data_IF_015453121535
#
_entry.id   IF_015453121535
#
_cell.length_a   1.000
_cell.length_b   1.000
_cell.length_c   1.000
_cell.angle_alpha   90.00
_cell.angle_beta   90.00
_cell.angle_gamma   90.00
#
_symmetry.space_group_name_H-M   'P 1'
#
loop_
_entity.id
_entity.type
_entity.pdbx_description
1 polymer ?
#
# COMPACT_ATOMS: atom_id res chain seq x y z
N UNK A 1 11.78 -22.24 -11.97
CA UNK A 1 11.95 -22.83 -10.66
C UNK A 1 10.17 -23.50 -10.30
N UNK A 2 9.11 -22.51 -9.63
CA UNK A 2 7.83 -22.97 -9.73
C UNK A 2 7.48 -24.09 -10.32
N UNK A 3 7.23 -24.43 -11.90
CA UNK A 3 6.81 -26.02 -12.50
C UNK A 3 7.78 -27.02 -11.94
N UNK A 4 9.11 -26.62 -11.88
CA UNK A 4 10.12 -27.79 -11.34
C UNK A 4 10.14 -28.10 -10.01
N UNK A 5 9.47 -27.42 -8.93
CA UNK A 5 9.14 -27.16 -7.43
C UNK A 5 8.13 -27.92 -6.87
N UNK A 6 7.41 -28.38 -8.54
CA UNK A 6 5.80 -28.44 -7.97
C UNK A 6 5.08 -27.51 -7.36
N UNK A 7 5.67 -26.07 -7.29
CA UNK A 7 4.58 -25.11 -6.88
C UNK A 7 5.40 -24.52 -5.61
N UNK A 8 6.08 -25.21 -5.07
CA UNK A 8 7.11 -24.69 -3.53
C UNK A 8 8.14 -23.73 -3.56
N UNK A 9 8.25 -23.41 -4.90
CA UNK A 9 9.22 -22.20 -5.16
C UNK A 9 8.39 -21.53 -5.90
N UNK A 10 7.52 -20.40 -5.69
CA UNK A 10 6.65 -19.52 -6.21
C UNK A 10 7.66 -18.71 -7.68
N UNK A 11 8.84 -18.92 -7.64
CA UNK A 11 9.72 -18.34 -8.76
C UNK A 11 9.55 -16.65 -8.92
N UNK A 12 10.02 -16.01 -9.55
CA UNK A 12 9.93 -14.48 -9.71
C UNK A 12 8.92 -14.00 -10.70
N UNK A 13 8.15 -14.79 -11.46
CA UNK A 13 7.13 -14.58 -12.47
C UNK A 13 6.17 -13.80 -11.90
N UNK A 14 5.91 -14.04 -10.71
CA UNK A 14 4.58 -13.36 -10.42
C UNK A 14 5.30 -11.88 -9.99
N UNK A 15 5.77 -11.33 -9.94
CA UNK A 15 6.89 -10.05 -10.03
C UNK A 15 6.99 -9.11 -11.25
N UNK A 16 6.68 -10.38 -12.48
CA UNK A 16 6.76 -9.83 -13.84
C UNK A 16 5.66 -9.79 -14.55
N UNK A 17 4.65 -10.40 -14.31
CA UNK A 17 2.94 -10.06 -14.96
C UNK A 17 2.91 -8.83 -15.86
N UNK A 18 2.74 -8.57 -17.28
CA UNK A 18 2.90 -7.24 -17.69
C UNK A 18 1.41 -6.33 -17.19
N UNK A 19 1.62 -4.73 -16.47
CA UNK A 19 1.03 -4.49 -15.94
C UNK A 19 -0.37 -4.29 -16.89
N UNK A 20 -0.81 -3.90 -16.07
CA UNK A 20 -2.39 -3.58 -16.60
C UNK A 20 -2.37 -2.26 -16.74
N UNK A 21 -2.56 -1.33 -18.09
CA UNK A 21 -3.30 0.05 -18.13
C UNK A 21 -4.27 0.66 -18.59
N UNK A 22 -4.93 -0.01 -19.42
CA UNK A 22 -5.95 0.42 -19.62
C UNK A 22 -6.98 -0.83 -20.05
N UNK A 23 -8.02 -1.08 -18.78
CA UNK A 23 -8.84 -1.84 -18.58
C UNK A 23 -9.64 -2.89 -19.26
N UNK A 24 -9.98 -2.08 -20.96
CA UNK A 24 -10.80 -2.73 -21.88
C UNK A 24 -9.80 -2.89 -23.01
N UNK A 25 -8.79 -2.36 -23.00
CA UNK A 25 -7.77 -2.61 -24.34
C UNK A 25 -7.70 -4.45 -24.43
N UNK A 26 -7.06 -4.77 -25.30
CA UNK A 26 -6.14 -6.09 -25.52
C UNK A 26 -5.21 -6.03 -24.34
N UNK A 27 -5.22 -7.34 -23.77
CA UNK A 27 -4.02 -7.37 -22.75
C UNK A 27 -3.89 -6.59 -21.36
N UNK A 28 -4.57 -5.43 -21.47
CA UNK A 28 -4.95 -4.61 -20.57
C UNK A 28 -4.22 -3.51 -20.85
N UNK A 29 -4.08 -3.38 -22.13
CA UNK A 29 -3.42 -2.35 -22.68
C UNK A 29 -1.59 -1.93 -22.79
N UNK A 30 -1.45 -3.46 -22.05
CA UNK A 30 0.23 -3.64 -22.15
C UNK A 30 1.28 -3.64 -23.41
N UNK A 31 0.45 -4.02 -24.57
CA UNK A 31 1.23 -3.95 -25.65
C UNK A 31 0.14 -3.90 -26.97
N UNK A 32 0.30 -3.59 -28.18
CA UNK A 32 -0.07 -3.82 -29.36
C UNK A 32 -0.47 -5.51 -29.88
N UNK A 33 -1.56 -6.06 -29.58
CA UNK A 33 -2.88 -6.69 -30.47
C UNK A 33 -2.39 -7.85 -30.00
N UNK A 34 -0.76 -8.27 -29.82
CA UNK A 34 -0.30 -9.28 -29.10
C UNK A 34 0.15 -10.02 -28.03
N UNK A 35 -0.25 -10.74 -27.84
CA UNK A 35 -0.27 -11.82 -26.37
C UNK A 35 1.34 -11.27 -25.68
N UNK A 36 1.64 -10.95 -24.72
CA UNK A 36 2.72 -10.35 -23.94
C UNK A 36 3.08 -11.69 -23.86
N UNK A 37 4.62 -11.77 -23.50
CA UNK A 37 5.73 -13.16 -22.67
C UNK A 37 5.06 -13.87 -21.37
N UNK A 38 4.13 -13.06 -20.47
CA UNK A 38 3.50 -13.94 -19.96
C UNK A 38 2.44 -13.54 -19.86
N UNK A 39 1.52 -14.77 -19.09
CA UNK A 39 -0.06 -14.31 -19.75
C UNK A 39 -0.74 -13.81 -18.15
N UNK A 40 -1.55 -12.57 -18.36
CA UNK A 40 -2.13 -11.74 -17.25
C UNK A 40 -3.23 -12.86 -16.31
N UNK A 41 -3.35 -12.81 -15.06
CA UNK A 41 -4.47 -13.20 -14.13
C UNK A 41 -5.64 -12.78 -15.15
N UNK A 42 -6.90 -13.22 -15.38
CA UNK A 42 -7.89 -13.08 -15.19
C UNK A 42 -8.55 -12.09 -14.29
N UNK A 43 -8.55 -11.35 -13.16
CA UNK A 43 -8.68 -10.53 -12.36
C UNK A 43 -8.02 -9.51 -12.68
N UNK A 44 -7.21 -9.15 -13.58
CA UNK A 44 -5.80 -8.42 -13.72
C UNK A 44 -6.07 -7.31 -14.24
N UNK A 45 -7.31 -7.17 -15.34
CA UNK A 45 -7.64 -5.78 -16.01
C UNK A 45 -8.35 -5.17 -14.63
N UNK A 46 -8.86 -5.34 -13.42
CA UNK A 46 -9.37 -5.05 -12.51
C UNK A 46 -8.89 -3.79 -11.88
N UNK A 47 -7.31 -4.16 -11.69
CA UNK A 47 -6.58 -3.49 -11.14
C UNK A 47 -5.58 -1.93 -11.82
N UNK A 48 -6.38 -2.20 -13.37
CA UNK A 48 -5.92 -1.46 -14.25
C UNK A 48 -5.69 0.48 -13.77
N UNK A 49 -4.01 0.42 -14.26
CA UNK A 49 -4.39 1.92 -13.59
C UNK A 49 -5.13 2.97 -14.57
N UNK A 50 -5.90 2.86 -15.32
CA UNK A 50 -7.13 3.95 -15.85
C UNK A 50 -8.27 3.71 -14.66
N UNK A 51 -8.51 2.62 -14.58
CA UNK A 51 -9.65 2.28 -13.47
C UNK A 51 -9.30 2.85 -12.14
N UNK A 52 -8.35 2.55 -11.56
CA UNK A 52 -7.00 3.02 -10.17
C UNK A 52 -7.42 4.82 -10.47
N UNK A 53 -6.75 5.00 -11.65
CA UNK A 53 -6.82 6.57 -11.50
C UNK A 53 -8.59 7.42 -10.70
N UNK A 54 -8.97 6.29 -11.53
CA UNK A 54 -10.82 7.01 -11.12
C UNK A 54 -11.33 6.89 -9.98
N UNK A 55 -10.38 6.14 -9.02
CA UNK A 55 -11.52 5.78 -7.54
C UNK A 55 -10.48 6.00 -7.31
N UNK A 56 -10.67 7.02 -5.79
CA UNK A 56 -10.11 7.95 -4.93
C UNK A 56 -9.52 6.63 -3.74
N UNK A 57 -9.88 5.50 -3.96
CA UNK A 57 -10.23 4.95 -2.65
C UNK A 57 -8.78 3.69 -3.03
N UNK A 58 -7.99 4.33 -4.56
CA UNK A 58 -7.53 3.00 -4.97
C UNK A 58 -5.57 2.90 -4.53
N UNK A 59 -5.40 2.07 -4.84
CA UNK A 59 -3.96 2.45 -4.15
C UNK A 59 -3.31 3.35 -5.03
N UNK A 60 -3.36 3.18 -6.44
CA UNK A 60 -2.35 4.76 -6.99
C UNK A 60 -2.60 5.69 -6.77
N UNK A 61 -4.14 5.89 -6.21
CA UNK A 61 -4.65 7.58 -5.08
C UNK A 61 -4.07 7.42 -3.63
N UNK A 62 -3.66 6.61 -3.63
CA UNK A 62 -3.21 6.39 -2.19
C UNK A 62 -1.56 6.69 -2.15
N UNK A 63 -0.87 6.37 -2.57
CA UNK A 63 0.30 6.40 -3.43
C UNK A 63 0.81 7.61 -3.63
N UNK A 64 -0.32 7.99 -4.40
CA UNK A 64 -0.12 9.92 -4.87
C UNK A 64 -0.35 10.85 -3.81
N UNK A 65 -1.08 10.12 -3.11
CA UNK A 65 -1.56 10.74 -1.67
C UNK A 65 -0.33 11.23 -0.78
N UNK A 66 0.35 9.97 -1.08
CA UNK A 66 1.16 10.09 0.52
C UNK A 66 2.50 10.63 -0.05
N UNK A 67 3.04 10.12 -1.62
CA UNK A 67 3.88 11.23 -1.97
C UNK A 67 4.01 12.47 -2.21
N UNK A 68 2.65 13.38 -2.09
CA UNK A 68 2.25 14.31 -1.87
C UNK A 68 2.77 14.78 -0.40
N UNK A 69 2.24 14.27 0.53
CA UNK A 69 2.01 14.91 1.74
C UNK A 69 3.79 14.61 1.90
N UNK A 70 4.58 13.35 1.79
CA UNK A 70 6.13 13.57 1.96
C UNK A 70 6.87 14.47 1.46
N UNK A 71 6.51 15.25 0.46
CA UNK A 71 7.40 16.33 -0.35
C UNK A 71 6.59 17.74 0.66
N UNK A 72 5.39 18.01 1.09
CA UNK A 72 4.77 19.11 1.36
C UNK A 72 4.65 19.05 3.22
N UNK A 73 5.62 18.24 3.92
CA UNK A 73 5.49 17.93 5.38
C UNK A 73 6.84 17.86 5.59
N UNK A 74 7.42 18.08 6.93
CA UNK A 74 8.36 18.29 7.21
C UNK A 74 8.45 16.36 8.16
N UNK A 75 9.55 16.31 8.57
CA UNK A 75 9.79 14.89 8.97
C UNK A 75 9.69 13.29 8.80
N UNK A 76 10.17 13.43 6.68
CA UNK A 76 9.87 12.72 6.01
C UNK A 76 11.57 12.22 5.61
N UNK A 77 12.23 13.25 6.00
CA UNK A 77 13.83 12.84 5.98
C UNK A 77 14.69 11.88 6.23
N UNK A 78 16.46 11.72 5.93
CA UNK A 78 16.80 10.99 6.12
C UNK A 78 17.32 11.36 7.89
N UNK A 79 15.78 10.68 8.94
CA UNK A 79 16.59 10.67 10.45
C UNK A 79 15.81 9.55 11.50
N UNK A 80 16.60 9.49 12.42
CA UNK A 80 16.88 8.44 13.18
C UNK A 80 15.08 8.25 13.12
N UNK A 81 14.52 7.17 13.16
CA UNK A 81 13.41 6.52 13.69
C UNK A 81 13.54 6.25 15.26
N UNK A 82 12.44 6.32 16.35
CA UNK A 82 12.43 5.84 17.45
C UNK A 82 11.24 4.90 17.65
N UNK A 83 11.48 3.65 18.27
CA UNK A 83 10.00 2.84 18.41
C UNK A 83 9.46 3.20 19.35
N UNK A 84 7.95 3.13 18.78
CA UNK A 84 7.04 3.73 20.06
C UNK A 84 6.37 2.11 20.99
N UNK A 85 6.20 2.48 22.16
CA UNK A 85 5.18 1.20 22.68
C UNK A 85 4.19 0.77 21.92
N UNK A 86 4.23 -0.84 21.30
CA UNK A 86 2.96 -1.10 20.82
C UNK A 86 2.74 -2.48 20.95
N UNK A 87 1.38 -2.85 20.93
CA UNK A 87 1.30 -4.57 21.20
C UNK A 87 1.87 -5.18 20.09
N UNK A 88 1.61 -6.75 20.29
CA UNK A 88 2.33 -7.76 19.49
C UNK A 88 1.44 -7.00 18.26
N UNK A 89 2.33 -7.62 17.13
CA UNK A 89 2.22 -7.19 15.64
C UNK A 89 1.55 -6.01 15.10
N UNK A 90 1.94 -5.23 15.78
CA UNK A 90 1.79 -3.75 15.93
C UNK A 90 3.35 -3.22 15.83
N UNK A 91 3.94 -2.24 14.99
CA UNK A 91 4.55 -1.30 14.58
C UNK A 91 4.05 0.26 14.70
N UNK A 92 4.46 0.55 15.88
CA UNK A 92 5.17 1.80 16.03
C UNK A 92 6.28 2.97 16.29
N UNK A 93 6.41 3.68 15.28
CA UNK A 93 7.54 4.47 15.30
C UNK A 93 7.86 6.11 15.23
N UNK A 94 8.14 6.88 16.17
CA UNK A 94 8.78 8.46 15.29
C UNK A 94 9.46 8.67 15.37
N UNK A 95 9.52 9.82 13.80
CA UNK A 95 10.38 10.24 12.93
C UNK A 95 10.89 11.70 13.99
N UNK A 96 11.37 12.48 12.84
CA UNK A 96 11.60 13.84 13.15
C UNK A 96 10.07 14.81 12.94
N UNK A 97 10.33 16.12 13.51
CA UNK A 97 8.94 16.75 13.42
C UNK A 97 8.07 16.20 14.16
N UNK A 98 8.02 15.46 14.89
CA UNK A 98 6.61 14.97 15.42
C UNK A 98 5.71 13.86 14.56
N UNK A 99 6.37 13.29 13.39
CA UNK A 99 5.28 12.15 12.43
C UNK A 99 5.64 11.22 13.31
N UNK A 100 4.47 10.77 13.10
CA UNK A 100 4.23 9.07 13.78
C UNK A 100 3.76 8.13 12.69
N UNK A 101 4.31 6.98 12.84
CA UNK A 101 3.65 5.75 11.79
C UNK A 101 3.44 4.73 12.44
N UNK A 102 2.36 4.24 12.23
CA UNK A 102 1.40 3.25 12.82
C UNK A 102 1.04 2.22 11.75
N UNK A 103 1.70 0.82 11.74
CA UNK A 103 1.20 0.08 10.74
C UNK A 103 0.72 -1.26 11.74
N UNK A 104 -0.65 -1.65 11.30
CA UNK A 104 -1.18 -2.92 11.99
C UNK A 104 -1.26 -4.25 11.08
N UNK A 105 -0.68 -5.21 11.60
CA UNK A 105 -0.50 -6.67 11.17
C UNK A 105 -1.00 -7.29 11.86
N UNK A 106 -1.58 -7.11 13.33
CA UNK A 106 -2.27 -8.22 14.18
C UNK A 106 -3.41 -8.11 13.72
N UNK A 107 -4.33 -9.02 14.60
CA UNK A 107 -5.70 -9.40 13.76
C UNK A 107 -6.69 -8.55 14.57
N UNK A 108 -6.54 -7.86 15.29
CA UNK A 108 -7.46 -6.87 16.15
C UNK A 108 -7.15 -5.22 15.88
N UNK A 109 -8.38 -4.60 15.73
CA UNK A 109 -7.89 -3.56 15.16
C UNK A 109 -6.78 -2.42 16.85
N UNK A 110 -6.37 -1.70 16.32
CA UNK A 110 -4.52 -1.40 17.21
C UNK A 110 -5.49 0.30 17.95
N UNK A 111 -5.37 0.93 18.83
CA UNK A 111 -5.67 2.37 18.92
C UNK A 111 -4.43 3.12 18.59
N UNK A 112 -4.66 4.18 17.53
CA UNK A 112 -3.59 4.80 17.62
C UNK A 112 -2.72 5.90 18.66
N UNK A 113 -1.78 6.23 18.69
CA UNK A 113 -1.00 7.12 19.78
C UNK A 113 -1.55 8.24 19.98
N UNK A 114 -1.72 9.39 20.77
CA UNK A 114 -1.65 10.99 20.72
C UNK A 114 -1.36 11.26 19.65
N UNK A 115 -2.04 12.17 18.87
CA UNK A 115 -1.85 13.05 17.95
C UNK A 115 -2.92 14.09 17.28
N UNK A 116 -1.78 15.57 17.26
CA UNK A 116 -3.16 16.32 16.47
C UNK A 116 -3.70 16.53 15.17
N UNK A 117 -3.45 15.56 14.03
CA UNK A 117 -3.96 15.28 13.10
C UNK A 117 -3.15 13.77 12.45
N UNK A 118 -4.51 13.37 11.91
CA UNK A 118 -4.37 12.11 11.20
C UNK A 118 -3.78 12.83 9.45
N UNK A 119 -2.77 12.43 9.08
CA UNK A 119 -2.05 12.59 7.38
C UNK A 119 -2.58 11.82 6.67
N UNK A 120 -2.23 10.81 6.60
CA UNK A 120 -3.02 9.53 6.13
C UNK A 120 -3.09 8.48 6.15
N UNK A 121 -4.28 7.48 6.27
CA UNK A 121 -4.75 6.39 6.15
C UNK A 121 -4.59 5.54 4.93
N UNK A 122 -3.90 4.58 5.19
CA UNK A 122 -4.13 3.50 3.96
C UNK A 122 -5.60 2.66 3.89
N UNK A 123 -6.56 2.73 4.13
CA UNK A 123 -7.53 2.84 4.84
C UNK A 123 -8.62 3.38 6.42
N UNK A 124 -10.03 2.76 5.88
CA UNK A 124 -10.41 3.79 6.65
C UNK A 124 -10.58 3.20 8.35
N UNK A 125 -10.41 4.49 9.24
CA UNK A 125 -10.45 3.89 10.85
C UNK A 125 -11.51 3.09 11.07
N UNK A 126 -11.98 2.49 12.13
CA UNK A 126 -12.85 1.97 12.88
C UNK A 126 -13.79 2.54 13.48
N UNK A 127 -15.18 2.14 13.58
CA UNK A 127 -16.18 3.13 14.63
C UNK A 127 -15.71 4.05 15.88
N UNK A 128 -14.58 3.76 16.26
CA UNK A 128 -13.76 3.88 17.28
C UNK A 128 -12.49 4.82 17.67
N UNK A 129 -12.42 5.25 16.09
CA UNK A 129 -11.14 5.55 15.81
C UNK A 129 -10.08 4.87 15.56
N UNK A 130 -9.76 3.61 15.75
CA UNK A 130 -8.76 2.74 15.60
C UNK A 130 -8.12 2.17 14.49
N UNK A 131 -6.94 1.67 14.24
CA UNK A 131 -6.64 1.22 13.04
C UNK A 131 -7.02 -0.50 12.92
N UNK A 132 -7.62 -0.79 11.92
CA UNK A 132 -8.37 -2.24 11.40
C UNK A 132 -6.95 -2.60 11.23
N UNK A 133 -6.62 -4.17 10.72
CA UNK A 133 -5.62 -4.66 10.47
C UNK A 133 -5.68 -4.39 8.71
N UNK A 134 -4.27 -4.90 8.95
CA UNK A 134 -3.80 -4.65 7.12
C UNK A 134 -3.76 -2.91 6.93
N UNK A 135 -3.81 -1.97 7.58
CA UNK A 135 -3.90 -1.09 8.01
C UNK A 135 -2.43 0.02 7.91
N UNK A 136 -1.95 0.91 7.61
CA UNK A 136 -1.15 2.31 8.23
C UNK A 136 -1.83 3.35 8.41
N UNK A 137 -1.23 3.74 9.26
CA UNK A 137 -1.53 5.35 9.38
C UNK A 137 -0.22 6.18 9.58
N UNK A 138 -0.42 7.36 8.90
CA UNK A 138 0.40 8.52 8.94
C UNK A 138 0.05 9.73 10.21
N UNK A 139 0.68 10.08 10.81
CA UNK A 139 0.20 10.99 12.32
C UNK A 139 0.89 12.18 12.71
N UNK A 140 0.41 13.25 13.56
CA UNK A 140 1.24 14.54 13.98
C UNK A 140 0.80 14.21 14.91
N UNK A 141 1.75 14.20 15.82
CA UNK A 141 1.85 14.68 17.24
C UNK A 141 1.30 15.45 17.57
#
# INVERSE_FOLDING_TARGET
>A
MHFRSGGTDPGRDGCRVPLPWAAEAPYAGFGSRVEPWLPQPADWPGYAADRQAQDPGSMLSLYRAALRIRRATSGFGDTPLTWLPAPDDVLAFAGADGLICVVNLADTPARLPAHSRLLLASGPLDDRGRLPRDTAAWLRA
#
